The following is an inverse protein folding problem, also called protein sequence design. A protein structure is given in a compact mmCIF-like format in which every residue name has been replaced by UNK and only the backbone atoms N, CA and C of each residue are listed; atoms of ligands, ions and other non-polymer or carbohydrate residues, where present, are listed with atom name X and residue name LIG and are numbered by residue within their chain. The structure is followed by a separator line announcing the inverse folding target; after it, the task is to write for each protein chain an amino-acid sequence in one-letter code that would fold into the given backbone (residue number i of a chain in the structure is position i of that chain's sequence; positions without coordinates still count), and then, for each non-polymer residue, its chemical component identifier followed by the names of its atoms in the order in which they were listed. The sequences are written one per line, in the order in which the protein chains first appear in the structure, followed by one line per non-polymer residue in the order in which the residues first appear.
data_IF_808159143654
#
_entry.id   IF_808159143654
#
_cell.length_a   1.000
_cell.length_b   1.000
_cell.length_c   1.000
_cell.angle_alpha   90.00
_cell.angle_beta   90.00
_cell.angle_gamma   90.00
#
_symmetry.space_group_name_H-M   'P 1'
#
loop_
_entity.id
_entity.type
_entity.pdbx_description
1 polymer ?
#
# COMPACT_ATOMS: atom_id res chain seq x y z
N UNK A 1 3.48 15.69 19.34
CA UNK A 1 5.16 14.84 18.97
C UNK A 1 5.03 13.93 18.21
N UNK A 2 5.88 13.89 16.84
CA UNK A 2 6.38 12.99 16.09
C UNK A 2 6.76 11.61 16.88
N UNK A 3 6.29 10.28 16.40
CA UNK A 3 7.28 9.38 16.81
C UNK A 3 8.21 8.81 16.24
N UNK A 4 9.12 8.60 17.05
CA UNK A 4 10.97 8.46 16.61
C UNK A 4 10.56 7.56 15.29
N UNK A 5 11.29 7.21 14.32
CA UNK A 5 10.98 5.81 13.53
C UNK A 5 11.60 4.31 14.36
N UNK A 6 12.10 4.71 15.34
CA UNK A 6 12.81 3.72 16.19
C UNK A 6 11.22 3.48 17.21
N UNK A 7 10.69 4.08 17.41
CA UNK A 7 9.61 4.21 18.42
C UNK A 7 8.33 3.26 17.78
N UNK A 8 8.35 3.58 16.56
CA UNK A 8 7.20 2.85 15.84
C UNK A 8 7.74 1.66 16.07
N UNK A 9 8.90 1.14 15.59
CA UNK A 9 9.45 -0.11 15.19
C UNK A 9 9.50 -0.96 16.58
N UNK A 10 10.19 -0.56 17.65
CA UNK A 10 9.68 -0.89 19.27
C UNK A 10 8.43 -1.48 19.40
N UNK A 11 7.73 -0.58 18.82
CA UNK A 11 6.20 -0.76 19.23
C UNK A 11 5.52 -1.84 18.22
N UNK A 12 6.23 -2.56 16.84
CA UNK A 12 5.89 -3.61 16.46
C UNK A 12 6.20 -4.66 16.41
N UNK A 13 7.78 -4.35 17.14
CA UNK A 13 8.51 -5.49 17.91
C UNK A 13 7.72 -6.00 19.29
N UNK A 14 7.49 -5.49 19.92
CA UNK A 14 6.56 -5.74 21.47
C UNK A 14 5.51 -6.71 20.87
N UNK A 15 4.60 -6.51 19.45
CA UNK A 15 3.19 -7.12 18.82
C UNK A 15 4.33 -8.19 18.43
N UNK A 16 4.81 -8.13 17.98
CA UNK A 16 5.62 -9.83 17.75
C UNK A 16 6.17 -10.55 18.14
N UNK A 17 6.87 -10.23 19.29
CA UNK A 17 7.93 -10.66 20.37
C UNK A 17 7.13 -12.34 20.31
N UNK A 18 5.69 -12.42 20.59
CA UNK A 18 4.77 -13.83 21.11
C UNK A 18 5.13 -14.60 20.04
N UNK A 19 5.68 -14.34 18.98
CA UNK A 19 5.32 -14.97 17.58
C UNK A 19 7.01 -15.37 17.00
N UNK A 20 8.29 -14.82 17.94
CA UNK A 20 9.26 -15.14 17.37
C UNK A 20 9.90 -16.26 17.56
N UNK A 21 9.32 -17.19 18.85
CA UNK A 21 9.78 -18.05 19.28
C UNK A 21 9.69 -19.51 18.14
N UNK A 22 10.93 -19.66 17.79
CA UNK A 22 11.69 -21.30 16.99
C UNK A 22 11.00 -22.48 17.58
N UNK A 23 10.86 -22.32 18.64
CA UNK A 23 9.91 -23.84 18.94
C UNK A 23 8.71 -23.64 18.93
N UNK A 24 8.00 -22.93 17.80
CA UNK A 24 6.61 -22.63 18.13
C UNK A 24 6.28 -23.89 16.88
N UNK A 25 5.24 -24.67 17.38
CA UNK A 25 4.58 -25.23 16.11
C UNK A 25 3.91 -24.76 15.10
N UNK A 26 4.01 -24.79 13.84
CA UNK A 26 3.39 -24.11 12.73
C UNK A 26 1.82 -23.39 12.61
N UNK A 27 0.96 -24.96 13.60
CA UNK A 27 -0.43 -24.76 13.92
C UNK A 27 -0.80 -23.71 14.97
N UNK A 28 0.35 -24.07 16.05
CA UNK A 28 -0.19 -23.14 17.56
C UNK A 28 0.52 -21.06 16.21
N UNK A 29 1.48 -21.39 15.76
CA UNK A 29 1.74 -20.23 15.56
C UNK A 29 0.73 -19.54 14.72
N UNK A 30 -0.41 -20.03 13.45
CA UNK A 30 -1.15 -19.29 12.78
C UNK A 30 -2.16 -18.68 13.85
N UNK A 31 -2.78 -19.80 14.92
CA UNK A 31 -3.96 -19.31 16.10
C UNK A 31 -3.07 -18.37 17.03
N UNK A 32 -2.14 -18.20 17.30
CA UNK A 32 -1.47 -17.68 18.53
C UNK A 32 -1.33 -15.76 17.52
N UNK A 33 -1.16 -16.18 16.40
CA UNK A 33 -1.13 -14.74 15.26
C UNK A 33 -2.23 -14.24 15.18
N UNK A 34 -3.20 -15.39 15.20
CA UNK A 34 -4.84 -14.23 15.42
C UNK A 34 -5.24 -13.70 16.40
N UNK A 35 -5.16 -14.40 17.71
CA UNK A 35 -5.16 -14.02 18.98
C UNK A 35 -3.80 -12.38 19.00
N UNK A 36 -2.85 -12.30 18.62
CA UNK A 36 -1.76 -11.01 18.84
C UNK A 36 -2.72 -9.80 17.79
N UNK A 37 -3.14 -10.18 16.94
CA UNK A 37 -3.80 -9.72 15.63
C UNK A 37 -4.80 -8.90 16.22
N UNK A 38 -5.70 -9.84 16.79
CA UNK A 38 -7.15 -9.71 18.07
C UNK A 38 -6.56 -8.31 18.70
N UNK A 39 -5.61 -8.91 19.99
CA UNK A 39 -5.68 -8.03 20.83
C UNK A 39 -4.85 -6.90 20.67
N UNK A 40 -3.98 -6.53 19.44
CA UNK A 40 -3.48 -5.46 18.60
C UNK A 40 -4.34 -4.50 17.91
N UNK A 41 -5.29 -5.01 17.69
CA UNK A 41 -6.11 -4.11 16.71
C UNK A 41 -5.51 -4.31 14.90
N UNK A 42 -4.65 -5.35 14.49
CA UNK A 42 -3.77 -5.21 13.24
C UNK A 42 -4.86 -6.33 12.82
N UNK A 43 -4.97 -6.43 11.74
CA UNK A 43 -4.93 -7.69 11.15
C UNK A 43 -4.10 -8.53 10.71
N UNK A 44 -4.49 -9.69 10.53
CA UNK A 44 -3.64 -10.72 10.68
C UNK A 44 -2.34 -10.60 9.05
N UNK A 45 -2.75 -10.45 7.77
CA UNK A 45 -1.95 -9.84 7.45
C UNK A 45 -0.89 -8.70 7.52
N UNK A 46 -0.97 -8.07 8.78
CA UNK A 46 -0.36 -6.86 9.22
C UNK A 46 0.54 -7.25 10.04
N UNK A 47 0.25 -8.17 10.86
CA UNK A 47 1.05 -9.07 11.77
C UNK A 47 2.07 -10.01 11.04
N UNK A 48 1.32 -10.64 10.02
CA UNK A 48 2.48 -11.63 9.47
C UNK A 48 3.55 -11.09 8.00
N UNK A 49 3.41 -9.88 7.95
CA UNK A 49 4.26 -8.32 6.88
C UNK A 49 5.38 -8.08 7.86
N UNK A 50 5.08 -7.57 9.11
CA UNK A 50 5.69 -7.67 9.78
C UNK A 50 6.57 -8.68 10.35
N UNK A 51 6.40 -9.50 10.58
CA UNK A 51 7.14 -10.88 11.20
C UNK A 51 7.83 -11.28 10.03
N UNK A 52 7.92 -11.02 9.14
CA UNK A 52 8.61 -11.72 7.18
C UNK A 52 9.88 -10.14 7.27
N UNK A 53 8.83 -9.31 7.71
CA UNK A 53 10.09 -8.30 7.41
C UNK A 53 11.25 -7.51 8.45
N UNK A 54 10.60 -8.64 9.55
CA UNK A 54 12.04 -8.62 10.46
C UNK A 54 12.48 -9.88 10.75
N UNK A 55 12.18 -11.30 9.74
CA UNK A 55 13.00 -12.61 9.27
C UNK A 55 13.68 -12.23 8.53
N UNK A 56 13.39 -11.02 7.25
CA UNK A 56 14.71 -10.56 6.34
C UNK A 56 15.65 -9.64 6.61
N UNK A 57 15.27 -8.49 7.61
CA UNK A 57 15.82 -7.06 7.56
C UNK A 57 15.93 -7.31 9.16
N UNK A 58 15.97 -7.83 10.05
CA UNK A 58 15.42 -7.96 11.70
C UNK A 58 15.23 -6.65 11.97
N UNK A 59 15.16 -5.80 13.44
CA UNK A 59 14.70 -4.11 13.73
C UNK A 59 14.51 -3.63 12.61
N UNK A 60 15.71 -3.51 11.41
CA UNK A 60 15.38 -2.36 11.06
C UNK A 60 13.95 -2.67 9.84
N UNK A 61 13.86 -3.79 9.59
CA UNK A 61 12.75 -4.11 8.67
C UNK A 61 11.44 -4.05 9.37
N UNK A 62 11.35 -3.21 10.86
CA UNK A 62 10.15 -2.67 11.18
C UNK A 62 10.32 -1.56 11.63
N UNK A 63 11.20 -0.40 10.77
CA UNK A 63 10.70 0.61 10.81
C UNK A 63 10.05 1.33 9.99
N UNK A 64 9.26 1.73 9.91
CA UNK A 64 8.59 2.63 8.74
C UNK A 64 9.09 3.17 7.57
N UNK A 65 8.55 2.90 6.91
CA UNK A 65 9.51 3.04 5.17
C UNK A 65 8.68 4.30 5.13
N UNK A 66 9.84 4.92 4.43
CA UNK A 66 9.91 6.42 4.47
C UNK A 66 9.07 7.06 3.47
N UNK A 67 8.11 7.84 3.50
CA UNK A 67 7.07 7.74 2.58
C UNK A 67 8.12 8.72 1.80
N UNK A 68 8.22 8.61 0.45
CA UNK A 68 8.61 9.57 -0.52
C UNK A 68 7.27 10.56 -0.61
N UNK A 69 8.05 12.18 -0.53
CA UNK A 69 7.42 12.91 -0.78
C UNK A 69 6.45 13.24 -2.08
N UNK A 70 5.24 13.34 -2.35
CA UNK A 70 4.65 13.30 -3.87
C UNK A 70 5.35 14.97 -3.97
N UNK A 71 6.35 15.14 -4.02
CA UNK A 71 6.84 16.87 -4.29
C UNK A 71 6.49 16.75 -6.01
N UNK A 72 5.54 17.68 -5.88
CA UNK A 72 5.26 18.30 -6.87
C UNK A 72 6.39 18.50 -8.22
N UNK A 73 7.42 18.99 -7.89
CA UNK A 73 8.76 19.01 -8.65
C UNK A 73 9.42 18.29 -9.35
N UNK A 74 9.47 16.73 -8.99
CA UNK A 74 9.73 16.14 -10.00
C UNK A 74 8.88 15.62 -11.05
N UNK A 75 7.07 16.18 -10.69
CA UNK A 75 6.64 16.46 -12.14
C UNK A 75 7.03 17.44 -13.25
N UNK A 76 6.80 16.91 -14.69
CA UNK A 76 6.69 17.83 -15.65
C UNK A 76 6.17 19.08 -15.89
N UNK A 77 6.51 20.22 -16.48
CA UNK A 77 6.42 21.31 -16.53
C UNK A 77 4.60 21.72 -16.69
N UNK A 78 3.75 20.32 -17.19
CA UNK A 78 3.38 20.58 -17.58
C UNK A 78 2.02 19.43 -17.19
N UNK A 79 2.68 18.86 -16.08
CA UNK A 79 1.75 17.89 -15.30
C UNK A 79 0.33 18.20 -14.93
N UNK A 80 0.07 19.46 -14.43
CA UNK A 80 -1.36 20.06 -13.94
C UNK A 80 -2.53 20.12 -15.21
N UNK A 81 -1.88 20.47 -16.44
CA UNK A 81 -2.27 20.56 -17.52
C UNK A 81 -3.09 18.85 -18.10
N UNK A 82 -1.88 18.09 -17.96
CA UNK A 82 -2.59 16.75 -17.99
C UNK A 82 -3.12 16.61 -17.11
N UNK A 83 -2.89 16.44 -15.81
CA UNK A 83 -4.08 16.10 -15.13
C UNK A 83 -5.39 16.74 -15.00
N UNK A 84 -5.58 17.98 -15.25
CA UNK A 84 -7.27 18.58 -15.32
C UNK A 84 -8.01 17.55 -16.57
N UNK A 85 -6.70 17.73 -17.49
CA UNK A 85 -7.49 17.45 -18.81
C UNK A 85 -8.00 15.84 -18.38
N UNK A 86 -6.93 14.93 -17.75
CA UNK A 86 -7.64 13.09 -17.27
C UNK A 86 -8.44 13.47 -16.31
N UNK A 87 -8.80 14.58 -15.50
CA UNK A 87 -10.00 14.62 -14.36
C UNK A 87 -11.32 14.91 -15.23
N UNK A 88 -11.40 15.92 -16.26
CA UNK A 88 -12.55 16.10 -17.09
C UNK A 88 -12.91 14.87 -18.19
N UNK A 89 -12.18 14.03 -18.34
CA UNK A 89 -12.13 12.96 -18.83
C UNK A 89 -12.57 11.95 -18.56
N UNK A 90 -12.44 11.89 -17.38
CA UNK A 90 -13.00 11.26 -15.81
C UNK A 90 -14.42 11.52 -16.09
N UNK A 91 -14.67 12.59 -15.59
CA UNK A 91 -16.03 13.39 -15.45
C UNK A 91 -16.90 13.10 -16.99
N UNK A 92 -16.54 13.20 -17.78
CA UNK A 92 -17.03 13.26 -19.20
C UNK A 92 -17.45 11.48 -19.96
N UNK A 93 -16.75 10.55 -19.40
CA UNK A 93 -16.84 9.05 -19.41
C UNK A 93 -17.94 8.98 -18.60
N UNK A 94 -19.05 8.92 -18.71
CA UNK A 94 -20.05 8.40 -18.08
C UNK A 94 -19.34 7.16 -17.47
N UNK A 95 -19.70 6.76 -16.08
CA UNK A 95 -19.26 5.40 -15.65
C UNK A 95 -19.85 4.53 -16.25
N UNK A 96 -19.33 3.85 -17.08
CA UNK A 96 -19.78 2.70 -17.91
C UNK A 96 -20.44 1.50 -16.72
N UNK A 97 -22.13 1.88 -16.72
CA UNK A 97 -23.10 0.88 -16.16
C UNK A 97 -22.68 -0.69 -16.89
N UNK A 98 -21.88 -1.28 -16.04
CA UNK A 98 -21.44 -2.54 -16.62
C UNK A 98 -22.58 -3.47 -17.25
N UNK A 99 -22.57 -3.01 -18.75
CA UNK A 99 -23.75 -3.69 -19.03
C UNK A 99 -24.58 -3.49 -20.82
N UNK A 100 -24.38 -2.22 -20.97
CA UNK A 100 -24.59 -1.58 -22.22
C UNK A 100 -23.35 -1.95 -23.15
N UNK A 101 -23.31 -2.26 -24.15
CA UNK A 101 -22.25 -2.09 -25.32
C UNK A 101 -22.77 -0.43 -26.13
N UNK A 102 -22.26 0.52 -25.56
CA UNK A 102 -21.97 2.06 -26.42
C UNK A 102 -20.92 2.10 -27.74
N UNK A 103 -21.45 2.30 -28.39
CA UNK A 103 -20.57 2.27 -29.76
C UNK A 103 -19.34 2.68 -29.46
N UNK A 104 -18.14 1.84 -30.13
CA UNK A 104 -17.16 3.14 -30.76
C UNK A 104 -16.29 3.93 -30.07
N UNK A 105 -15.71 3.56 -29.52
CA UNK A 105 -14.22 4.16 -29.22
C UNK A 105 -13.45 4.08 -30.48
N UNK A 106 -12.70 5.07 -31.58
CA UNK A 106 -11.83 4.92 -32.86
C UNK A 106 -10.96 4.93 -31.84
N UNK A 107 -10.32 4.63 -31.58
CA UNK A 107 -8.38 4.64 -30.59
C UNK A 107 -7.50 4.87 -32.13
N UNK A 108 -7.87 4.90 -33.20
CA UNK A 108 -7.11 5.24 -34.22
C UNK A 108 -6.97 6.84 -34.51
N UNK A 109 -8.27 7.70 -33.88
CA UNK A 109 -8.00 9.19 -33.55
C UNK A 109 -7.39 9.72 -32.70
N UNK A 110 -6.47 8.85 -31.97
CA UNK A 110 -6.09 9.29 -30.88
C UNK A 110 -4.55 9.29 -31.01
N UNK A 111 -4.16 8.54 -32.03
CA UNK A 111 -2.64 8.41 -32.53
C UNK A 111 -2.11 9.15 -33.65
N UNK A 112 -2.86 10.15 -34.39
CA UNK A 112 -2.90 11.33 -34.63
C UNK A 112 -2.23 12.48 -34.60
N UNK A 113 -2.66 11.81 -33.62
CA UNK A 113 -2.41 13.97 -32.32
C UNK A 113 -0.79 13.87 -31.53
N UNK A 114 -0.49 13.13 -32.18
CA UNK A 114 1.38 12.74 -31.45
C UNK A 114 2.32 12.61 -32.31
N UNK A 115 2.16 13.60 -33.54
CA UNK A 115 3.67 13.64 -34.73
C UNK A 115 3.44 15.41 -34.76
#
# INVERSE_FOLDING_TARGET
MKKSMEDVAAARFEMISPLLDASLDPVLRIEKQKEVAWHCGKSYRTIGRWLKAYEANGFAGLKPKKTCPKTVSALPEHYTEVLESAITLRRDVRPAVYGTSSKSLNWKALQRKAL
#
